data_IF_068790106128
#
_entry.id   IF_068790106128
#
_cell.length_a   1.000
_cell.length_b   1.000
_cell.length_c   1.000
_cell.angle_alpha   90.00
_cell.angle_beta   90.00
_cell.angle_gamma   90.00
#
_symmetry.space_group_name_H-M   'P 1'
#
loop_
_entity.id
_entity.type
_entity.pdbx_description
1 polymer ?
#
# COMPACT_ATOMS: atom_id res chain seq x y z
N UNK A 1 -14.87 1.43 19.07
CA UNK A 1 -13.34 0.72 18.86
C UNK A 1 -12.91 0.51 17.74
N UNK A 2 -12.10 0.33 17.56
CA UNK A 2 -11.35 -0.02 15.87
C UNK A 2 -10.51 -1.27 16.08
N UNK A 3 -11.37 -2.28 14.85
CA UNK A 3 -10.24 -3.10 14.38
C UNK A 3 -9.11 -2.98 14.47
N UNK A 4 -7.62 -3.64 15.04
CA UNK A 4 -6.24 -3.50 14.34
C UNK A 4 -6.32 -3.71 12.61
N UNK A 5 -7.18 -4.71 12.28
CA UNK A 5 -7.10 -5.07 11.40
C UNK A 5 -7.91 -3.81 9.51
N UNK A 6 -8.73 -3.36 10.37
CA UNK A 6 -9.18 -1.87 9.96
C UNK A 6 -8.01 -0.79 9.80
N UNK A 7 -7.17 -0.79 10.74
CA UNK A 7 -6.21 0.46 10.90
C UNK A 7 -5.02 -0.11 10.13
N UNK A 8 -4.97 -1.20 9.68
CA UNK A 8 -4.08 -1.64 8.15
C UNK A 8 -4.55 -1.34 7.30
N UNK A 9 -5.63 -2.18 7.30
CA UNK A 9 -6.27 -1.71 5.74
C UNK A 9 -6.25 -0.11 5.48
N UNK A 10 -6.58 1.06 6.43
CA UNK A 10 -6.46 1.60 5.80
C UNK A 10 -4.67 2.64 6.17
N UNK A 11 -4.10 2.16 6.64
CA UNK A 11 -2.54 2.00 6.62
C UNK A 11 -1.80 1.59 5.15
N UNK A 12 -2.54 0.72 4.56
CA UNK A 12 -2.03 -0.12 3.11
C UNK A 12 -2.84 0.80 2.61
N UNK A 13 -3.67 1.45 2.52
CA UNK A 13 -4.30 2.13 1.11
C UNK A 13 -3.42 4.08 1.48
N UNK A 14 -2.87 4.48 2.22
CA UNK A 14 -1.82 5.74 2.32
C UNK A 14 -0.84 5.07 1.97
N UNK A 15 -0.39 3.87 1.80
CA UNK A 15 0.80 3.37 1.49
C UNK A 15 0.68 3.09 0.12
N UNK A 16 -0.04 3.28 -0.87
CA UNK A 16 -0.08 3.06 -1.96
C UNK A 16 -0.22 4.78 -2.40
N UNK A 17 -0.70 5.81 -1.47
CA UNK A 17 -0.18 6.87 -2.22
C UNK A 17 1.10 7.43 -2.28
N UNK A 18 2.12 6.99 -1.31
CA UNK A 18 3.29 7.73 -1.55
C UNK A 18 3.79 7.41 -2.88
N UNK A 19 3.82 6.29 -3.49
CA UNK A 19 4.14 5.57 -4.52
C UNK A 19 3.69 6.20 -5.88
N UNK A 20 2.03 6.86 -5.84
CA UNK A 20 1.40 7.30 -6.66
C UNK A 20 1.81 8.87 -6.84
N UNK A 21 1.94 9.43 -5.25
CA UNK A 21 2.11 10.41 -5.42
C UNK A 21 3.54 10.64 -6.32
N UNK A 22 4.91 10.39 -5.83
CA UNK A 22 5.91 10.65 -6.55
C UNK A 22 6.06 10.10 -7.87
N UNK A 23 5.19 9.28 -8.86
CA UNK A 23 5.19 8.93 -10.25
C UNK A 23 4.22 9.93 -10.52
N UNK A 24 3.50 10.74 -9.82
CA UNK A 24 2.89 11.72 -10.83
C UNK A 24 3.18 13.22 -10.53
N UNK A 25 4.38 13.12 -9.84
CA UNK A 25 5.42 14.27 -9.84
C UNK A 25 6.39 14.09 -10.81
N UNK A 26 6.65 12.63 -11.58
CA UNK A 26 7.99 12.89 -12.15
C UNK A 26 6.97 13.35 -13.87
N UNK A 27 5.71 13.11 -13.68
CA UNK A 27 4.51 13.37 -14.83
C UNK A 27 3.88 14.48 -15.17
N UNK A 28 4.04 15.25 -14.43
CA UNK A 28 2.97 16.33 -14.28
C UNK A 28 4.29 17.53 -13.53
N UNK A 29 5.24 17.76 -14.24
CA UNK A 29 6.28 18.85 -14.51
C UNK A 29 5.76 20.06 -13.35
N UNK A 30 4.66 20.59 -13.79
CA UNK A 30 4.45 21.91 -13.06
C UNK A 30 3.59 21.88 -11.55
N UNK A 31 3.37 20.66 -11.22
CA UNK A 31 3.10 20.71 -9.76
C UNK A 31 3.76 19.47 -9.12
N UNK A 32 4.98 19.12 -9.44
CA UNK A 32 5.64 18.49 -8.90
C UNK A 32 5.58 19.00 -6.97
N UNK A 33 6.03 19.71 -6.91
CA UNK A 33 6.29 19.82 -5.47
C UNK A 33 4.85 19.69 -4.79
N UNK A 34 3.39 19.91 -5.04
CA UNK A 34 2.03 19.36 -4.40
C UNK A 34 2.01 17.94 -4.46
N UNK A 35 2.65 17.41 -5.14
CA UNK A 35 2.69 15.83 -5.68
C UNK A 35 3.51 15.41 -4.49
N UNK A 36 4.59 15.81 -3.87
CA UNK A 36 5.52 15.27 -3.25
C UNK A 36 5.33 15.73 -1.71
N UNK A 37 4.28 16.84 -1.77
CA UNK A 37 4.09 17.28 -0.16
C UNK A 37 3.22 15.90 -0.02
N UNK A 38 1.70 15.45 -0.83
CA UNK A 38 1.02 14.92 -0.94
C UNK A 38 1.89 13.45 -0.55
N UNK A 39 2.54 13.39 -1.39
CA UNK A 39 3.19 11.59 -0.99
C UNK A 39 3.99 11.54 0.34
N UNK A 40 4.70 12.72 0.62
CA UNK A 40 4.90 12.79 2.33
C UNK A 40 3.92 12.69 3.01
N UNK A 41 2.78 13.44 2.86
CA UNK A 41 1.49 13.17 4.19
C UNK A 41 1.18 11.87 3.74
N UNK A 42 0.84 11.02 3.00
CA UNK A 42 0.61 9.68 3.17
C UNK A 42 1.35 8.90 3.92
N UNK A 43 2.77 8.65 3.12
CA UNK A 43 3.91 8.06 3.77
C UNK A 43 3.91 8.28 5.90
N UNK A 44 3.33 9.76 5.94
CA UNK A 44 3.39 9.88 7.44
C UNK A 44 2.02 8.90 7.93
N UNK A 45 0.65 9.37 7.24
CA UNK A 45 -0.52 9.03 7.65
C UNK A 45 -0.49 7.21 7.62
N UNK A 46 0.34 6.78 6.43
CA UNK A 46 0.30 5.05 6.85
C UNK A 46 1.02 4.95 7.82
N UNK A 47 2.32 5.35 7.99
CA UNK A 47 3.28 5.01 9.08
C UNK A 47 2.33 4.74 10.44
N UNK A 48 1.87 5.88 10.53
CA UNK A 48 0.98 6.26 12.14
C UNK A 48 -0.41 5.33 12.07
N UNK A 49 -0.92 5.17 11.09
CA UNK A 49 -1.84 3.64 11.48
C UNK A 49 -1.09 2.82 11.36
N UNK A 50 0.17 2.33 10.83
CA UNK A 50 0.45 1.31 11.06
C UNK A 50 1.30 0.92 12.64
N UNK A 51 1.49 2.05 13.50
CA UNK A 51 1.56 2.28 14.26
C UNK A 51 0.58 2.07 15.77
N UNK A 52 0.03 2.34 14.93
CA UNK A 52 -1.66 2.09 15.89
C UNK A 52 -2.05 0.49 15.74
N UNK A 53 -2.17 -0.48 14.87
CA UNK A 53 -2.46 -1.43 14.36
C UNK A 53 -1.63 -2.51 15.01
N UNK A 54 -0.04 -1.88 15.35
CA UNK A 54 0.93 -2.74 15.97
C UNK A 54 0.90 -3.15 17.43
N UNK A 55 -0.01 -2.62 17.82
CA UNK A 55 -0.40 -2.56 19.51
C UNK A 55 -1.25 -3.96 19.45
N UNK A 56 -1.59 -4.07 18.56
CA UNK A 56 -3.10 -5.18 19.10
C UNK A 56 -2.29 -6.81 17.76
N UNK A 57 -1.54 -6.48 17.12
CA UNK A 57 -1.56 -7.70 16.15
C UNK A 57 0.61 -7.95 15.77
N UNK A 58 1.06 -9.10 16.38
CA UNK A 58 2.36 -9.22 15.72
C UNK A 58 2.44 -8.53 14.53
N UNK A 59 4.12 -8.49 14.94
CA UNK A 59 4.66 -7.37 14.13
C UNK A 59 4.61 -7.55 12.50
N UNK A 60 5.51 -8.78 12.48
CA UNK A 60 5.49 -9.80 11.02
C UNK A 60 4.03 -9.33 10.42
N UNK A 61 3.06 -10.14 11.39
CA UNK A 61 1.87 -9.83 10.29
C UNK A 61 1.20 -8.52 10.00
N UNK A 62 1.85 -7.63 11.25
CA UNK A 62 1.10 -6.21 10.39
C UNK A 62 1.99 -5.55 9.26
N UNK A 63 2.75 -5.89 9.48
CA UNK A 63 4.22 -5.49 8.65
C UNK A 63 4.14 -6.20 7.32
N UNK A 64 3.37 -7.52 6.81
CA UNK A 64 3.27 -8.34 5.70
C UNK A 64 2.20 -8.17 5.17
N UNK A 65 0.63 -8.17 6.08
CA UNK A 65 -0.02 -7.14 5.39
C UNK A 65 -0.18 -5.80 4.96
N UNK A 66 -0.07 -4.73 6.00
CA UNK A 66 0.69 -3.56 5.38
C UNK A 66 1.05 -3.34 4.21
N UNK A 67 2.73 -4.27 4.00
CA UNK A 67 3.03 -3.90 2.61
C UNK A 67 2.70 -5.03 1.59
N UNK A 68 1.81 -5.73 1.69
CA UNK A 68 0.74 -6.66 0.62
C UNK A 68 -0.16 -5.69 0.01
N UNK A 69 -1.08 -4.95 0.97
CA UNK A 69 -2.07 -4.45 0.49
C UNK A 69 -1.16 -3.07 -0.45
N UNK A 70 -0.36 -2.48 0.10
CA UNK A 70 0.08 -1.41 -0.53
C UNK A 70 0.82 -2.00 -2.16
N UNK A 71 1.43 -3.15 -2.03
CA UNK A 71 2.26 -3.52 -3.11
C UNK A 71 0.98 -4.16 -4.05
N UNK A 72 -0.16 -4.43 -3.60
CA UNK A 72 -1.02 -5.13 -4.87
C UNK A 72 -1.96 -4.07 -5.51
N UNK A 73 -2.38 -2.95 -4.37
CA UNK A 73 -2.76 -1.48 -4.57
C UNK A 73 -2.43 -0.72 -5.82
N UNK A 74 -0.69 -0.64 -5.33
CA UNK A 74 0.29 -0.20 -6.39
C UNK A 74 0.46 -0.78 -7.33
N UNK A 75 0.75 -2.09 -7.84
CA UNK A 75 0.62 -2.60 -8.85
C UNK A 75 -1.11 -2.47 -9.59
N UNK A 76 -1.66 -2.59 -9.11
CA UNK A 76 -3.27 -2.37 -10.11
C UNK A 76 -3.31 -1.05 -10.52
N UNK A 77 -2.70 -0.59 -9.81
CA UNK A 77 -2.62 1.64 -10.09
C UNK A 77 -1.45 1.81 -11.17
N UNK A 78 -0.43 1.19 -10.97
CA UNK A 78 0.41 0.97 -11.99
C UNK A 78 0.00 0.67 -13.38
N UNK A 79 -0.59 -0.88 -13.66
CA UNK A 79 -0.99 -0.92 -15.17
C UNK A 79 -2.48 -0.54 -15.25
N UNK A 80 -3.72 -0.24 -14.05
CA UNK A 80 -4.76 0.54 -15.21
C UNK A 80 -4.60 1.79 -15.33
N UNK A 81 -3.36 2.61 -14.50
CA UNK A 81 -3.19 3.80 -14.53
C UNK A 81 -2.18 4.58 -15.12
N UNK A 82 -0.69 3.48 -15.36
CA UNK A 82 -0.18 4.00 -15.77
C UNK A 82 0.93 3.66 -16.86
N UNK A 83 -0.12 2.65 -17.59
CA UNK A 83 0.80 1.54 -18.78
C UNK A 83 1.71 0.73 -18.46
N UNK A 84 1.84 0.35 -17.23
CA UNK A 84 2.85 -0.65 -16.68
C UNK A 84 2.43 -1.64 -17.27
N UNK A 85 3.57 -2.64 -17.67
CA UNK A 85 3.53 -3.88 -18.78
C UNK A 85 2.70 -4.74 -18.04
N UNK A 86 1.79 -5.91 -18.32
CA UNK A 86 1.21 -6.41 -17.38
C UNK A 86 1.26 -8.03 -18.11
N UNK A 87 1.00 -9.16 -17.61
CA UNK A 87 1.56 -10.05 -18.14
C UNK A 87 0.35 -11.14 -17.07
N UNK A 88 0.59 -12.43 -17.47
CA UNK A 88 -0.16 -13.62 -16.75
C UNK A 88 0.79 -13.79 -15.18
N UNK A 89 1.98 -13.72 -15.47
CA UNK A 89 3.28 -14.14 -14.75
C UNK A 89 3.25 -12.72 -14.21
N UNK A 90 2.80 -11.56 -13.86
CA UNK A 90 3.06 -10.57 -13.49
C UNK A 90 1.76 -10.31 -12.27
N UNK A 91 0.57 -10.69 -13.03
CA UNK A 91 -1.00 -10.86 -12.45
C UNK A 91 -0.67 -11.82 -11.21
N UNK A 92 0.02 -12.98 -11.70
CA UNK A 92 0.32 -14.25 -10.74
C UNK A 92 0.96 -13.69 -9.16
N UNK A 93 2.03 -13.11 -9.56
CA UNK A 93 3.05 -12.70 -8.39
C UNK A 93 2.24 -11.66 -7.77
N UNK A 94 1.10 -10.56 -8.16
CA UNK A 94 0.65 -9.89 -7.43
C UNK A 94 -0.88 -10.82 -6.27
N UNK A 95 -1.11 -11.25 -7.37
CA UNK A 95 -2.35 -12.15 -6.50
C UNK A 95 -1.68 -13.17 -5.22
N UNK A 96 -0.74 -13.72 -5.63
CA UNK A 96 -0.19 -14.43 -4.29
C UNK A 96 0.31 -13.55 -3.06
N UNK A 97 0.85 -12.29 -3.56
CA UNK A 97 0.78 -11.42 -2.26
C UNK A 97 -0.28 -11.45 -1.90
N UNK A 98 -1.26 -11.09 -2.35
CA UNK A 98 -2.63 -10.48 -1.86
C UNK A 98 -2.79 -12.10 -1.27
N UNK A 99 -2.62 -13.45 -1.25
CA UNK A 99 -3.22 -14.54 -1.22
C UNK A 99 -2.55 -14.65 0.36
N UNK A 100 -1.13 -14.19 0.12
CA UNK A 100 -0.55 -14.60 1.52
C UNK A 100 -0.99 -13.51 2.38
N UNK A 101 -1.59 -12.52 2.80
CA UNK A 101 -1.83 -11.19 3.19
C UNK A 101 -3.37 -11.81 3.94
N UNK A 102 -4.09 -12.89 2.97
CA UNK A 102 -5.52 -13.46 3.53
C UNK A 102 -5.30 -14.74 4.07
N UNK A 103 -4.18 -15.13 4.04
CA UNK A 103 -3.49 -16.49 5.11
C UNK A 103 -3.15 -15.95 6.05
N UNK A 104 -2.53 -14.45 6.65
CA UNK A 104 -2.20 -14.15 7.66
C UNK A 104 -3.00 -13.91 8.33
N UNK A 105 -4.39 -13.41 7.80
CA UNK A 105 -5.14 -12.94 8.52
C UNK A 105 -6.40 -14.17 9.25
N UNK A 106 -6.23 -15.12 8.03
CA UNK A 106 -7.05 -16.11 8.75
C UNK A 106 -6.32 -16.96 9.14
N UNK A 107 -5.30 -16.72 9.74
CA UNK A 107 -4.27 -17.99 10.99
C UNK A 107 -3.99 -16.82 11.98
N UNK A 108 -4.53 -15.75 12.00
CA UNK A 108 -3.93 -15.06 13.16
C UNK A 108 -5.15 -15.27 14.14
#
# INVERSE_FOLDING_TARGET
MHSPWLLLIIAGLFEVGWPLGFKLAHTVGVQRTAFIVVAVICMALSGYFLYLAQRHLPIGTAYAVWTGIGTFGTFLIGVLGFHDAWSLLRVLGAALILAGVVVLKLSA
#
